data_IF_905361856593
#
_entry.id   IF_905361856593
#
_cell.length_a   1.000
_cell.length_b   1.000
_cell.length_c   1.000
_cell.angle_alpha   90.00
_cell.angle_beta   90.00
_cell.angle_gamma   90.00
#
_symmetry.space_group_name_H-M   'P 1'
#
loop_
_entity.id
_entity.type
_entity.pdbx_description
1 polymer ?
#
# COMPACT_ATOMS: atom_id res chain seq x y z
N UNK A 1 18.29 41.50 85.36
CA UNK A 1 18.87 39.99 84.70
C UNK A 1 17.89 40.16 83.25
N UNK A 2 18.14 40.32 82.19
CA UNK A 2 17.98 40.33 80.92
C UNK A 2 18.36 39.03 80.51
N UNK A 3 17.88 38.41 80.04
CA UNK A 3 17.30 37.39 78.94
C UNK A 3 17.29 37.59 77.12
N UNK A 4 18.36 37.53 76.53
CA UNK A 4 19.05 37.54 74.81
C UNK A 4 17.72 36.96 74.98
N UNK A 5 17.19 36.21 74.38
CA UNK A 5 16.45 35.20 73.05
C UNK A 5 17.15 35.31 71.53
N UNK A 6 18.20 34.68 71.25
CA UNK A 6 18.57 34.84 69.86
C UNK A 6 17.55 34.12 68.91
N UNK A 7 17.57 34.21 67.83
CA UNK A 7 16.25 33.79 66.97
C UNK A 7 17.16 33.65 65.71
N UNK A 8 17.54 32.20 65.50
CA UNK A 8 18.55 32.16 64.34
C UNK A 8 17.48 31.88 63.12
N UNK A 9 17.26 32.94 62.30
CA UNK A 9 16.51 32.48 61.07
C UNK A 9 17.43 31.42 60.05
N UNK A 10 16.77 30.31 60.08
CA UNK A 10 16.53 29.52 59.11
C UNK A 10 16.49 29.58 57.48
N UNK A 11 17.36 30.35 56.70
CA UNK A 11 16.67 30.47 55.34
C UNK A 11 16.72 28.92 54.53
N UNK A 12 15.51 28.27 54.28
CA UNK A 12 15.76 27.03 53.48
C UNK A 12 15.64 27.82 52.28
N UNK A 13 16.56 27.78 51.52
CA UNK A 13 16.59 27.74 49.90
C UNK A 13 16.11 26.42 49.35
N UNK A 14 15.05 26.18 49.15
CA UNK A 14 14.50 25.29 48.13
C UNK A 14 14.47 25.63 46.49
N UNK A 15 15.89 24.83 46.24
CA UNK A 15 15.98 24.88 44.80
C UNK A 15 14.71 23.98 44.11
N UNK A 16 14.15 25.08 43.30
CA UNK A 16 13.30 24.40 42.49
C UNK A 16 14.20 24.06 41.12
N UNK A 17 14.62 23.25 41.28
CA UNK A 17 14.78 22.21 39.73
C UNK A 17 13.88 22.34 38.99
N UNK A 18 13.57 23.36 37.85
CA UNK A 18 12.57 23.44 36.86
C UNK A 18 13.80 22.75 35.75
N UNK A 19 12.86 21.58 35.32
CA UNK A 19 12.92 20.61 34.36
C UNK A 19 12.04 21.53 33.55
N UNK A 20 12.98 22.46 32.72
CA UNK A 20 13.06 22.97 31.47
C UNK A 20 12.48 21.72 30.63
N UNK A 21 11.19 20.95 30.10
CA UNK A 21 11.14 20.22 28.95
C UNK A 21 11.12 21.18 27.39
N UNK A 22 12.35 21.18 27.43
CA UNK A 22 12.86 21.57 25.94
C UNK A 22 12.00 20.71 24.69
N UNK A 23 10.94 21.20 24.22
CA UNK A 23 10.49 20.56 23.79
C UNK A 23 11.43 20.91 22.40
N UNK A 24 12.28 19.66 21.89
CA UNK A 24 13.16 20.13 20.75
C UNK A 24 12.13 20.47 19.26
N UNK A 25 12.38 21.31 18.95
CA UNK A 25 11.86 21.96 17.79
C UNK A 25 11.84 20.98 16.50
N UNK A 26 10.93 20.56 15.36
CA UNK A 26 10.45 20.18 14.60
C UNK A 26 11.68 20.32 13.28
N UNK A 27 12.47 19.63 12.94
CA UNK A 27 13.35 20.48 11.35
C UNK A 27 12.45 19.34 10.31
N UNK A 28 12.21 20.07 9.08
CA UNK A 28 11.38 18.84 8.14
C UNK A 28 12.39 18.89 6.94
N UNK A 29 12.66 17.44 6.62
CA UNK A 29 13.37 17.63 5.18
C UNK A 29 12.21 17.07 4.00
N UNK A 30 12.48 17.55 3.09
CA UNK A 30 11.83 17.21 1.62
C UNK A 30 11.67 15.63 1.33
N UNK A 31 10.66 15.24 1.36
CA UNK A 31 10.70 13.49 0.95
C UNK A 31 11.51 12.98 -0.35
N UNK A 32 12.03 13.94 -1.14
CA UNK A 32 12.94 13.64 -2.29
C UNK A 32 13.82 13.33 -2.00
N UNK A 33 14.93 13.87 -0.94
CA UNK A 33 15.51 12.95 -0.40
C UNK A 33 15.70 11.21 -0.20
N UNK A 34 14.66 11.23 0.36
CA UNK A 34 14.67 9.74 0.70
C UNK A 34 14.17 8.81 -0.92
N UNK A 35 14.54 7.46 -0.98
CA UNK A 35 13.88 6.18 -1.31
C UNK A 35 12.07 6.21 -1.66
N UNK A 36 11.35 6.29 -2.91
CA UNK A 36 10.13 5.80 -2.76
C UNK A 36 10.40 4.60 -3.51
N UNK A 37 9.53 4.16 -3.00
CA UNK A 37 9.63 2.64 -3.28
C UNK A 37 7.86 2.41 -4.00
N UNK A 38 7.60 1.13 -4.36
CA UNK A 38 6.23 0.72 -5.35
C UNK A 38 5.95 1.18 -6.23
N UNK A 39 7.51 1.76 -7.12
CA UNK A 39 6.86 2.27 -8.79
C UNK A 39 7.05 1.76 -9.63
N UNK A 40 6.58 1.51 -10.72
CA UNK A 40 6.46 0.92 -11.77
C UNK A 40 7.57 1.45 -12.71
N UNK A 41 7.66 2.20 -12.70
CA UNK A 41 8.60 3.32 -13.95
C UNK A 41 9.02 5.09 -12.71
N UNK A 42 10.56 5.46 -13.10
CA UNK A 42 10.36 6.59 -12.24
C UNK A 42 9.71 7.73 -13.06
N UNK A 43 9.41 7.36 -15.03
CA UNK A 43 9.23 8.51 -15.91
C UNK A 43 7.67 8.91 -15.75
N UNK A 44 7.03 9.25 -14.14
CA UNK A 44 5.91 10.08 -14.34
C UNK A 44 5.85 11.40 -14.09
N UNK A 45 4.80 12.01 -14.07
CA UNK A 45 4.34 13.37 -14.75
C UNK A 45 4.87 13.77 -13.24
N UNK A 46 4.68 13.35 -11.46
CA UNK A 46 4.54 13.85 -10.52
C UNK A 46 5.34 12.57 -10.31
N UNK A 47 6.22 12.90 -8.96
CA UNK A 47 6.85 11.56 -7.94
C UNK A 47 6.11 10.87 -7.15
N UNK A 48 4.86 10.97 -7.23
CA UNK A 48 3.98 10.48 -6.31
C UNK A 48 2.75 9.68 -7.08
N UNK A 49 2.82 9.82 -8.19
CA UNK A 49 2.11 9.35 -9.15
C UNK A 49 2.33 7.43 -9.48
N UNK A 50 1.58 6.96 -10.59
CA UNK A 50 1.84 5.39 -10.15
C UNK A 50 1.70 5.14 -11.84
N UNK A 51 1.83 5.98 -12.58
CA UNK A 51 1.65 6.00 -14.52
C UNK A 51 2.59 7.02 -14.96
N UNK A 52 3.47 6.36 -15.71
CA UNK A 52 4.23 7.44 -16.75
C UNK A 52 3.53 8.46 -17.60
N UNK A 53 4.16 9.47 -18.31
CA UNK A 53 2.95 10.64 -18.54
C UNK A 53 2.93 10.27 -19.75
N UNK A 54 3.59 9.39 -21.12
CA UNK A 54 3.31 9.15 -22.17
C UNK A 54 1.73 7.95 -22.32
N UNK A 55 1.47 7.45 -20.79
CA UNK A 55 0.01 6.79 -20.69
C UNK A 55 -1.19 7.88 -20.59
N UNK A 56 -0.72 9.23 -20.62
CA UNK A 56 -2.09 9.79 -20.59
C UNK A 56 -2.77 9.94 -21.84
N UNK A 57 -2.18 9.90 -23.06
CA UNK A 57 -2.94 9.80 -24.83
C UNK A 57 -3.46 8.57 -25.30
N UNK A 58 -3.24 7.55 -23.92
CA UNK A 58 -3.43 6.41 -24.87
C UNK A 58 -4.43 5.29 -23.77
N UNK A 59 -3.97 5.67 -22.53
CA UNK A 59 -4.87 5.04 -21.27
C UNK A 59 -6.74 5.56 -21.57
N UNK A 60 -7.39 4.88 -20.85
CA UNK A 60 -8.77 4.98 -20.47
C UNK A 60 -8.71 6.24 -19.91
N UNK A 61 -9.20 7.55 -20.11
CA UNK A 61 -9.67 8.63 -18.92
C UNK A 61 -9.22 8.21 -17.24
N UNK A 62 -10.22 7.48 -16.74
CA UNK A 62 -10.40 6.56 -15.48
C UNK A 62 -9.14 6.40 -14.78
N UNK A 63 -8.51 5.07 -15.47
CA UNK A 63 -7.38 4.27 -15.36
C UNK A 63 -6.32 5.73 -14.95
N UNK A 64 -6.60 6.12 -16.09
CA UNK A 64 -5.34 7.44 -15.94
C UNK A 64 -5.35 8.52 -14.55
N UNK A 65 -6.80 8.98 -14.42
CA UNK A 65 -6.52 9.84 -13.15
C UNK A 65 -6.60 8.94 -11.46
N UNK A 66 -6.84 7.25 -11.98
CA UNK A 66 -6.87 6.28 -10.71
C UNK A 66 -5.23 6.45 -11.02
N UNK A 67 -4.23 6.60 -11.74
CA UNK A 67 -3.16 6.56 -11.74
C UNK A 67 -2.25 7.40 -11.16
N UNK A 68 -3.01 8.74 -10.85
CA UNK A 68 -2.85 9.80 -10.05
C UNK A 68 -2.52 9.73 -8.58
N UNK A 69 -3.36 8.28 -7.61
CA UNK A 69 -3.40 8.42 -6.80
C UNK A 69 -1.97 7.68 -6.41
N UNK A 70 -1.22 7.61 -5.17
CA UNK A 70 -0.47 6.87 -4.36
C UNK A 70 -0.48 5.94 -3.55
N UNK A 71 -1.29 5.17 -4.02
CA UNK A 71 -1.85 3.60 -3.66
C UNK A 71 -0.10 2.46 -3.60
N UNK A 72 0.32 2.13 -3.02
CA UNK A 72 1.41 0.96 -3.03
C UNK A 72 2.28 1.71 -3.13
N UNK A 73 2.57 3.11 -2.90
CA UNK A 73 3.47 3.83 -2.57
C UNK A 73 4.20 4.17 -0.97
N UNK A 74 5.36 4.16 -0.76
CA UNK A 74 6.14 4.10 0.28
C UNK A 74 7.35 4.52 0.57
N UNK A 75 7.62 5.96 1.26
CA UNK A 75 9.15 6.83 1.40
C UNK A 75 9.78 5.90 2.65
N UNK A 76 10.87 5.23 2.79
CA UNK A 76 11.87 4.81 3.25
C UNK A 76 12.76 5.84 4.03
N UNK A 77 13.34 5.80 5.05
CA UNK A 77 14.23 6.51 5.90
C UNK A 77 14.77 5.79 6.90
N UNK A 78 15.51 6.31 8.01
CA UNK A 78 16.07 6.35 9.25
C UNK A 78 16.46 7.41 9.81
N UNK A 79 16.46 7.09 10.92
CA UNK A 79 16.47 8.26 12.05
C UNK A 79 16.54 7.28 13.47
N UNK A 80 17.12 8.66 14.28
CA UNK A 80 17.23 8.32 15.96
C UNK A 80 16.19 9.29 16.50
N UNK A 81 15.45 9.91 15.73
CA UNK A 81 14.77 10.55 16.55
C UNK A 81 13.40 9.99 17.63
N UNK A 82 13.43 11.36 18.68
CA UNK A 82 12.27 10.58 19.49
C UNK A 82 10.89 10.60 19.18
N UNK A 83 10.62 11.67 17.80
CA UNK A 83 9.67 12.41 17.17
C UNK A 83 9.13 12.26 15.74
N UNK A 84 8.18 11.67 14.78
CA UNK A 84 8.29 11.69 13.95
C UNK A 84 7.02 12.82 13.55
N UNK A 85 7.25 13.71 12.50
CA UNK A 85 5.84 14.63 12.02
C UNK A 85 5.71 14.10 10.39
N UNK A 86 4.74 14.75 9.89
CA UNK A 86 4.53 14.81 8.40
C UNK A 86 4.10 15.70 8.52
N UNK A 87 4.62 16.43 6.76
CA UNK A 87 3.66 17.45 6.33
C UNK A 87 2.89 17.16 4.61
N UNK A 88 2.00 16.76 4.54
CA UNK A 88 1.44 16.28 2.87
C UNK A 88 0.57 17.41 2.47
N UNK A 89 0.85 17.52 1.07
CA UNK A 89 -0.45 17.99 0.53
C UNK A 89 -1.12 17.03 -0.44
N UNK A 90 -2.73 16.71 -0.68
CA UNK A 90 -3.47 16.12 -1.42
C UNK A 90 -3.44 16.58 -2.75
N UNK A 91 -3.69 15.92 -3.68
CA UNK A 91 -4.20 15.91 -4.63
C UNK A 91 -5.89 16.86 -5.05
N UNK A 92 -6.09 15.83 -4.64
CA UNK A 92 -7.76 16.29 -4.55
C UNK A 92 -8.89 16.71 -2.90
N UNK A 93 -8.48 15.86 -1.70
CA UNK A 93 -9.16 15.77 -0.94
C UNK A 93 -10.13 15.47 -0.95
N UNK A 94 -10.65 13.60 -1.58
CA UNK A 94 -11.38 13.21 -2.09
C UNK A 94 -11.95 12.67 -0.43
N UNK A 95 -13.18 12.47 -0.61
CA UNK A 95 -14.03 11.68 0.66
C UNK A 95 -15.03 9.76 -0.08
N UNK A 96 -15.53 9.21 0.64
CA UNK A 96 -16.60 8.76 0.21
C UNK A 96 -17.13 8.33 1.89
N UNK A 97 -18.01 7.68 1.64
CA UNK A 97 -19.18 6.95 2.52
C UNK A 97 -18.70 5.58 3.25
N UNK A 98 -18.15 5.08 2.78
CA UNK A 98 -17.64 3.62 3.17
C UNK A 98 -16.08 3.50 2.82
N UNK A 99 -15.41 4.17 3.03
CA UNK A 99 -13.60 4.50 3.64
C UNK A 99 -13.48 4.91 4.48
N UNK A 100 -12.46 5.17 5.16
CA UNK A 100 -12.15 5.83 5.89
C UNK A 100 -11.25 6.61 5.71
N UNK A 101 -11.05 8.23 6.01
CA UNK A 101 -9.91 9.20 5.56
C UNK A 101 -8.47 8.98 5.84
N UNK A 102 -8.19 8.25 6.32
CA UNK A 102 -7.14 7.52 7.23
C UNK A 102 -6.76 6.99 5.84
N UNK A 103 -7.29 5.86 5.52
CA UNK A 103 -7.20 4.88 4.38
C UNK A 103 -7.20 5.65 2.71
N UNK A 104 -8.22 6.60 3.03
CA UNK A 104 -8.32 7.55 1.30
C UNK A 104 -6.91 8.27 1.61
N UNK A 105 -6.81 8.85 2.35
CA UNK A 105 -5.90 10.21 1.86
C UNK A 105 -4.78 10.34 3.37
N UNK A 106 -4.33 9.42 4.17
CA UNK A 106 -3.52 9.10 5.69
C UNK A 106 -2.40 8.60 4.94
N UNK A 107 -1.87 9.17 6.07
CA UNK A 107 0.32 7.97 5.71
C UNK A 107 0.37 7.22 6.80
N UNK A 108 0.71 6.12 7.31
CA UNK A 108 0.92 4.89 7.73
C UNK A 108 2.51 4.99 8.08
N UNK A 109 2.39 4.85 9.41
CA UNK A 109 3.97 4.91 9.59
C UNK A 109 4.64 3.05 10.23
N UNK A 110 5.24 2.68 9.87
CA UNK A 110 5.86 1.46 10.10
C UNK A 110 6.68 1.63 10.69
N UNK A 111 8.02 0.99 11.84
CA UNK A 111 8.98 0.74 11.58
C UNK A 111 9.29 -0.54 11.82
N UNK A 112 10.87 -1.18 11.68
CA UNK A 112 11.32 -2.50 11.58
C UNK A 112 11.98 -2.36 13.08
N UNK A 113 11.50 -3.70 13.87
CA UNK A 113 11.88 -3.98 14.88
C UNK A 113 13.43 -5.10 15.02
N UNK A 114 14.02 -5.39 14.31
CA UNK A 114 14.91 -6.81 14.58
C UNK A 114 14.28 -7.55 13.44
N UNK A 115 12.85 -7.58 13.03
CA UNK A 115 12.82 -8.63 13.07
C UNK A 115 12.10 -8.75 11.74
N UNK A 116 10.46 -7.76 11.76
CA UNK A 116 9.63 -7.50 11.43
C UNK A 116 9.07 -6.00 11.13
N UNK A 117 8.17 -5.45 10.13
CA UNK A 117 7.93 -4.00 9.77
C UNK A 117 6.57 -4.06 11.09
N UNK A 118 6.93 -3.16 11.81
CA UNK A 118 5.87 -3.30 13.36
C UNK A 118 5.16 -1.85 12.98
N UNK A 119 4.07 -1.81 12.69
CA UNK A 119 3.18 -0.68 12.81
C UNK A 119 3.20 0.31 13.97
N UNK A 120 3.52 1.64 13.97
CA UNK A 120 3.89 2.84 14.65
C UNK A 120 2.24 3.26 14.65
N UNK A 121 1.84 4.26 13.72
CA UNK A 121 0.70 4.78 14.18
C UNK A 121 0.86 5.82 12.51
N UNK A 122 -0.50 6.01 12.42
CA UNK A 122 -1.26 6.90 11.01
C UNK A 122 -1.09 8.53 11.41
N UNK A 123 -0.90 9.12 10.62
CA UNK A 123 -0.76 10.78 9.82
C UNK A 123 -2.83 10.79 9.37
N UNK A 124 -3.07 10.96 10.82
CA UNK A 124 -4.75 11.54 9.86
C UNK A 124 -5.14 12.57 9.64
N UNK A 125 -5.32 12.75 8.48
CA UNK A 125 -5.69 13.92 7.68
C UNK A 125 -6.84 15.12 8.27
N UNK A 126 -6.93 15.68 8.14
CA UNK A 126 -7.80 16.76 8.06
C UNK A 126 -8.43 17.44 7.50
N UNK A 127 -7.28 17.89 6.11
CA UNK A 127 -7.67 19.23 5.36
C UNK A 127 -6.86 18.41 3.95
N UNK A 128 -6.88 19.18 3.36
CA UNK A 128 -5.73 19.14 1.18
C UNK A 128 -4.28 19.58 2.52
N UNK A 129 -4.05 20.54 3.22
CA UNK A 129 -3.16 21.01 3.06
C UNK A 129 -2.61 20.14 4.65
N UNK A 130 -1.64 19.63 5.40
CA UNK A 130 -1.82 18.22 6.54
C UNK A 130 -0.75 18.91 7.09
N UNK A 131 -0.40 19.27 8.56
CA UNK A 131 0.80 18.95 9.42
C UNK A 131 0.46 18.16 10.81
N UNK A 132 0.94 17.11 10.89
CA UNK A 132 1.05 16.10 11.83
C UNK A 132 2.36 15.63 12.88
N UNK A 133 2.38 15.45 13.78
CA UNK A 133 3.03 14.47 14.92
C UNK A 133 2.11 13.35 14.61
N UNK A 134 2.83 12.17 14.08
CA UNK A 134 2.83 10.70 14.13
C UNK A 134 2.90 10.56 14.84
N UNK A 135 4.00 10.14 15.86
CA UNK A 135 4.66 9.42 16.90
C UNK A 135 5.41 10.58 17.76
N UNK A 136 5.55 10.68 19.09
CA UNK A 136 6.47 11.47 20.12
C UNK A 136 6.60 10.10 20.85
N UNK A 137 7.42 11.07 22.25
CA UNK A 137 8.00 10.15 22.99
C UNK A 137 8.84 8.85 22.84
N UNK A 138 9.34 8.49 21.55
CA UNK A 138 10.28 6.95 21.17
C UNK A 138 11.30 7.80 22.10
N UNK A 139 12.17 6.21 22.60
CA UNK A 139 13.30 5.91 22.94
C UNK A 139 14.35 6.61 21.91
N UNK A 140 15.17 7.83 22.08
CA UNK A 140 16.20 7.86 20.98
C UNK A 140 17.62 6.78 20.68
N UNK A 141 16.51 5.82 19.87
CA UNK A 141 17.94 5.15 18.67
C UNK A 141 17.52 4.71 17.53
N UNK A 142 18.56 4.65 16.44
CA UNK A 142 18.39 4.46 15.27
C UNK A 142 17.34 3.31 14.68
N UNK A 143 16.36 3.81 14.04
CA UNK A 143 15.38 2.76 13.32
C UNK A 143 15.18 3.34 12.03
N UNK A 144 14.73 1.72 11.14
CA UNK A 144 14.39 2.29 9.72
C UNK A 144 12.98 2.40 9.90
N UNK A 145 12.44 3.06 8.98
CA UNK A 145 11.48 3.92 8.78
C UNK A 145 10.39 3.05 7.45
N UNK A 146 8.88 3.18 7.54
CA UNK A 146 8.32 2.44 6.12
C UNK A 146 7.10 3.53 5.71
N UNK A 147 6.72 4.85 5.46
CA UNK A 147 5.72 5.52 5.62
C UNK A 147 5.05 5.12 4.07
N UNK A 148 3.65 4.49 4.03
CA UNK A 148 2.90 4.17 2.89
C UNK A 148 1.79 5.65 2.98
N UNK A 149 2.03 5.64 1.50
CA UNK A 149 1.09 6.93 1.18
C UNK A 149 -0.45 6.66 0.77
N UNK A 150 -1.25 7.74 0.81
CA UNK A 150 -2.82 7.20 0.38
C UNK A 150 -2.99 6.21 -0.46
N UNK A 151 -4.45 5.84 -0.33
CA UNK A 151 -4.90 4.37 -1.36
C UNK A 151 -5.62 5.50 -2.60
N UNK A 152 -6.14 5.81 -2.04
CA UNK A 152 -7.59 6.80 -3.31
C UNK A 152 -7.20 8.60 -3.16
N UNK A 153 -6.04 8.99 -2.52
CA UNK A 153 -5.84 10.44 -2.91
C UNK A 153 -4.58 10.17 -3.94
N UNK A 154 -4.63 11.39 -4.29
CA UNK A 154 -2.49 11.73 -4.62
C UNK A 154 -1.89 12.62 -3.53
N UNK A 155 -0.78 12.07 -3.46
CA UNK A 155 0.19 13.43 -2.94
C UNK A 155 1.00 14.38 -3.78
N UNK A 156 0.67 15.29 -3.70
CA UNK A 156 1.52 16.41 -4.41
C UNK A 156 2.89 16.83 -3.64
N UNK A 157 3.00 17.29 -2.71
CA UNK A 157 4.08 17.48 -1.85
C UNK A 157 4.08 16.83 -0.12
N UNK A 158 5.42 16.48 0.26
CA UNK A 158 5.10 15.52 1.12
C UNK A 158 7.09 15.47 2.05
N UNK A 159 6.88 15.88 3.55
CA UNK A 159 8.03 16.01 3.80
C UNK A 159 7.92 15.46 5.12
N UNK A 160 8.97 14.77 5.80
CA UNK A 160 9.38 14.13 7.17
C UNK A 160 9.74 15.29 8.14
N UNK A 161 9.21 15.06 8.74
CA UNK A 161 9.68 15.96 10.20
C UNK A 161 9.99 15.27 11.57
N UNK A 162 11.22 15.63 11.68
CA UNK A 162 11.97 15.12 12.76
C UNK A 162 12.54 15.82 13.98
N UNK A 163 12.93 15.25 15.16
CA UNK A 163 13.69 16.53 16.39
C UNK A 163 14.85 17.29 15.87
N UNK A 164 15.16 18.82 15.55
CA UNK A 164 16.52 19.39 15.05
C UNK A 164 17.34 18.93 16.09
N UNK A 165 17.41 18.18 16.80
CA UNK A 165 18.89 16.85 17.46
C UNK A 165 18.75 16.09 16.86
N UNK A 166 18.10 15.34 16.07
CA UNK A 166 18.32 14.43 15.67
C UNK A 166 18.61 14.25 13.85
N UNK A 167 19.21 12.88 13.55
CA UNK A 167 18.94 12.97 11.90
C UNK A 167 18.41 11.96 11.31
N UNK A 168 18.24 12.27 9.65
CA UNK A 168 17.36 11.40 8.86
C UNK A 168 18.49 11.32 7.38
N UNK A 169 18.53 9.90 7.62
CA UNK A 169 19.29 9.38 6.40
C UNK A 169 18.44 8.56 5.66
N UNK A 170 19.16 7.84 4.38
CA UNK A 170 18.69 6.76 3.37
C UNK A 170 19.02 5.69 4.25
N UNK A 171 17.76 4.76 3.87
CA UNK A 171 17.61 3.86 4.96
C UNK A 171 19.42 2.62 4.52
N UNK A 172 19.39 2.10 5.65
CA UNK A 172 20.65 0.90 5.56
C UNK A 172 20.06 -0.74 5.85
N UNK A 173 19.01 -0.90 6.00
CA UNK A 173 18.15 -1.85 6.22
C UNK A 173 18.12 -2.28 4.63
N UNK A 174 18.68 -3.31 4.30
CA UNK A 174 18.64 -4.26 2.84
C UNK A 174 17.70 -4.14 2.27
N UNK A 175 16.61 -3.66 2.19
CA UNK A 175 15.39 -3.80 1.47
C UNK A 175 15.50 -4.87 0.43
N UNK A 176 15.05 -5.89 0.03
CA UNK A 176 15.27 -6.97 -0.63
C UNK A 176 15.87 -6.01 -1.98
N UNK A 177 16.22 -5.42 -2.09
CA UNK A 177 17.58 -5.04 -3.97
C UNK A 177 17.29 -5.93 -4.44
N UNK A 178 17.94 -7.16 -3.82
CA UNK A 178 18.11 -8.58 -4.29
C UNK A 178 17.33 -8.78 -4.91
N UNK A 179 15.54 -8.97 -4.24
CA UNK A 179 14.44 -10.00 -4.84
C UNK A 179 14.10 -9.56 -5.55
N UNK A 180 13.66 -9.88 -6.60
CA UNK A 180 12.67 -9.66 -8.03
C UNK A 180 10.89 -8.87 -7.50
N UNK A 181 10.52 -7.31 -7.67
CA UNK A 181 9.52 -7.18 -7.26
C UNK A 181 8.03 -8.24 -8.18
N UNK A 182 7.21 -7.94 -7.15
CA UNK A 182 5.59 -8.62 -7.27
C UNK A 182 4.95 -7.60 -8.03
N UNK A 183 4.00 -7.66 -9.39
CA UNK A 183 3.49 -6.56 -9.94
C UNK A 183 1.86 -6.64 -10.09
N UNK A 184 1.12 -6.17 -8.87
CA UNK A 184 -0.21 -6.66 -8.64
C UNK A 184 -1.14 -5.56 -9.51
N UNK A 185 -2.00 -6.29 -10.66
CA UNK A 185 -3.18 -5.50 -11.36
C UNK A 185 -4.15 -6.05 -11.39
N UNK A 186 -5.61 -4.66 -10.61
CA UNK A 186 -5.85 -4.87 -10.90
C UNK A 186 -7.57 -3.91 -10.36
N UNK A 187 -8.50 -4.42 -9.52
CA UNK A 187 -9.36 -3.02 -9.33
C UNK A 187 -9.23 -2.47 -8.17
N UNK A 188 -10.69 -2.29 -7.39
CA UNK A 188 -10.64 -1.57 -6.01
C UNK A 188 -10.14 -2.15 -4.80
N UNK A 189 -10.27 -3.53 -4.80
CA UNK A 189 -9.73 -4.51 -4.23
C UNK A 189 -8.33 -4.47 -4.06
N UNK A 190 -7.66 -4.50 -5.60
CA UNK A 190 -6.22 -4.02 -5.48
C UNK A 190 -5.67 -2.67 -5.17
N UNK A 191 -6.16 -2.14 -6.10
CA UNK A 191 -6.14 -0.51 -5.00
C UNK A 191 -5.96 -0.11 -3.60
N UNK A 192 -6.74 -1.03 -2.60
CA UNK A 192 -6.66 -1.19 -1.59
C UNK A 192 -8.18 -0.62 -0.48
N UNK A 193 -9.73 -0.29 -1.54
CA UNK A 193 -10.85 0.29 -1.52
C UNK A 193 -10.86 -0.49 -0.04
N UNK A 194 -11.65 0.32 0.47
CA UNK A 194 -12.19 0.00 2.66
C UNK A 194 -11.11 -0.41 3.47
N UNK A 195 -9.40 -0.33 2.91
CA UNK A 195 -8.56 -0.38 4.12
C UNK A 195 -8.54 0.66 5.15
N UNK A 196 -8.96 0.26 6.11
CA UNK A 196 -8.92 1.55 7.42
C UNK A 196 -7.87 2.52 7.37
N UNK A 197 -6.56 2.38 6.56
CA UNK A 197 -5.78 2.97 6.65
C UNK A 197 -4.65 2.52 5.78
N UNK A 198 -3.91 3.24 4.86
CA UNK A 198 -2.74 2.64 3.92
C UNK A 198 -1.97 1.97 3.20
N UNK A 199 -1.58 1.17 5.03
CA UNK A 199 -0.82 -0.34 5.03
C UNK A 199 -1.05 -1.11 5.12
N UNK A 200 -2.81 -1.41 5.01
CA UNK A 200 -4.11 -2.35 5.14
C UNK A 200 -4.20 -3.40 4.37
N UNK A 201 -4.00 -2.51 2.64
CA UNK A 201 -4.27 -2.91 1.22
C UNK A 201 -3.38 -4.43 1.01
N UNK A 202 -3.85 -5.48 1.14
CA UNK A 202 -3.10 -7.12 0.61
C UNK A 202 -1.63 -7.09 0.07
N UNK A 203 -1.78 -5.99 -0.96
CA UNK A 203 -0.64 -5.46 -1.20
C UNK A 203 0.54 -5.19 -0.51
N UNK A 204 0.36 -3.95 0.49
CA UNK A 204 0.83 -3.23 0.94
C UNK A 204 1.33 -4.33 2.21
N UNK A 205 0.41 -5.42 2.43
CA UNK A 205 1.00 -6.79 3.93
C UNK A 205 1.47 -7.16 2.99
N UNK A 206 1.20 -7.64 1.96
CA UNK A 206 2.47 -8.39 1.41
C UNK A 206 3.56 -8.32 1.23
N UNK A 207 3.37 -6.90 0.68
CA UNK A 207 5.08 -6.22 1.02
C UNK A 207 6.30 -6.42 2.07
N UNK A 208 5.19 -6.50 3.10
CA UNK A 208 5.81 -6.40 4.74
C UNK A 208 6.10 -7.54 5.00
N UNK A 209 5.51 -8.71 4.62
CA UNK A 209 4.95 -10.04 5.30
C UNK A 209 6.26 -11.01 4.16
N UNK A 210 6.83 -10.75 2.91
CA UNK A 210 7.25 -11.10 2.28
C UNK A 210 8.81 -10.26 2.12
N UNK A 211 8.95 -9.22 2.77
CA UNK A 211 10.36 -8.43 2.60
C UNK A 211 10.68 -7.95 0.89
N UNK A 212 9.41 -7.73 0.53
CA UNK A 212 9.78 -8.04 -0.95
C UNK A 212 8.72 -6.85 -1.74
N UNK A 213 9.54 -6.03 -2.51
CA UNK A 213 8.41 -4.63 -3.26
C UNK A 213 7.12 -5.43 -3.85
N UNK A 214 6.30 -4.75 -3.99
CA UNK A 214 5.26 -4.89 -4.24
C UNK A 214 4.25 -3.73 -4.93
N UNK A 215 4.62 -3.26 -6.42
CA UNK A 215 3.76 -2.70 -7.15
C UNK A 215 2.31 -2.49 -7.49
N UNK A 216 1.55 -1.82 -7.08
CA UNK A 216 0.37 -1.87 -6.81
C UNK A 216 -0.31 -0.94 -8.43
N UNK A 217 -0.96 -1.87 -8.92
CA UNK A 217 -1.70 -1.46 -10.16
C UNK A 217 -3.30 -1.80 -9.88
N UNK A 218 -3.71 -1.58 -9.01
CA UNK A 218 -5.17 -1.39 -8.87
C UNK A 218 -5.81 -0.13 -9.60
N UNK A 219 -6.82 -0.47 -10.38
CA UNK A 219 -7.60 0.63 -10.64
C UNK A 219 -8.78 0.56 -10.16
N UNK A 220 -10.25 1.28 -9.42
CA UNK A 220 -10.85 0.94 -8.51
C UNK A 220 -12.12 1.25 -10.25
N UNK A 221 -12.70 0.25 -9.85
CA UNK A 221 -13.66 -0.17 -11.17
C UNK A 221 -13.44 -0.31 -12.71
N UNK A 222 -12.14 -0.37 -12.37
CA UNK A 222 -11.76 -0.08 -13.98
C UNK A 222 -9.87 -0.89 -14.33
N UNK A 223 -9.76 -1.96 -13.41
CA UNK A 223 -9.02 -2.74 -13.61
C UNK A 223 -9.43 -3.88 -14.96
N UNK A 224 -9.51 -3.55 -15.97
CA UNK A 224 -10.65 -4.11 -17.22
C UNK A 224 -9.54 -5.05 -18.45
N UNK A 225 -8.67 -5.29 -17.91
CA UNK A 225 -7.48 -6.08 -19.22
C UNK A 225 -7.28 -5.13 -20.20
N UNK A 226 -6.72 -3.51 -19.27
CA UNK A 226 -6.05 -2.73 -20.95
C UNK A 226 -4.99 -2.70 -20.91
N UNK A 227 -4.76 -2.85 -22.25
CA UNK A 227 -3.28 -3.57 -23.18
C UNK A 227 -2.04 -2.73 -22.72
N UNK A 228 -2.48 -1.28 -22.68
CA UNK A 228 -1.24 -0.72 -22.74
C UNK A 228 -0.83 -0.52 -20.83
N UNK A 229 -1.92 -1.20 -19.85
CA UNK A 229 -1.10 -1.60 -18.73
C UNK A 229 -0.55 -3.21 -19.12
N UNK A 230 -0.80 -3.73 -19.89
CA UNK A 230 0.08 -4.95 -20.01
C UNK A 230 1.43 -4.83 -20.63
N UNK A 231 1.11 -3.71 -21.66
CA UNK A 231 2.81 -3.33 -21.96
C UNK A 231 3.91 -2.14 -21.01
N UNK A 232 2.79 -1.72 -20.08
CA UNK A 232 4.06 -1.23 -19.23
C UNK A 232 4.38 -2.16 -18.08
N UNK A 233 3.82 -2.81 -17.77
CA UNK A 233 4.14 -4.01 -16.74
C UNK A 233 5.10 -4.92 -17.49
N UNK A 234 4.75 -5.50 -18.57
CA UNK A 234 5.93 -5.87 -19.48
C UNK A 234 7.25 -5.36 -19.63
N UNK A 235 7.52 -3.87 -19.51
CA UNK A 235 8.23 -3.36 -19.71
C UNK A 235 9.62 -3.95 -18.33
N UNK A 236 8.75 -4.14 -16.97
CA UNK A 236 9.31 -4.68 -16.08
C UNK A 236 9.89 -5.68 -16.21
N UNK A 237 11.10 -6.42 -16.78
CA UNK A 237 11.89 -7.08 -17.40
C UNK A 237 12.43 -8.12 -16.09
N UNK A 238 12.70 -7.36 -14.45
CA UNK A 238 12.90 -7.83 -13.58
C UNK A 238 11.67 -8.06 -12.61
N UNK A 239 10.87 -7.84 -12.97
CA UNK A 239 9.61 -8.53 -12.46
C UNK A 239 9.99 -9.92 -11.68
N UNK A 240 9.48 -10.53 -10.76
CA UNK A 240 9.56 -12.18 -9.87
C UNK A 240 7.96 -12.25 -10.29
N UNK A 241 7.28 -11.91 -10.53
CA UNK A 241 5.77 -12.64 -10.55
C UNK A 241 4.89 -11.33 -10.66
N UNK A 242 4.19 -11.80 -11.94
CA UNK A 242 2.78 -10.96 -12.08
C UNK A 242 1.51 -11.08 -11.52
N UNK A 243 0.45 -10.74 -10.57
CA UNK A 243 -0.57 -10.90 -9.71
C UNK A 243 -1.78 -10.33 -10.63
N UNK A 244 -2.67 -11.46 -11.30
CA UNK A 244 -3.92 -10.50 -11.93
C UNK A 244 -5.03 -10.80 -11.38
N UNK A 245 -5.81 -9.84 -10.63
CA UNK A 245 -6.68 -9.69 -9.49
C UNK A 245 -7.82 -8.91 -10.44
N UNK A 246 -8.14 -9.26 -11.36
CA UNK A 246 -8.99 -8.38 -12.29
C UNK A 246 -10.38 -8.26 -12.66
N UNK A 247 -10.82 -9.81 -12.07
CA UNK A 247 -11.81 -10.19 -12.33
C UNK A 247 -13.59 -9.39 -11.59
N UNK A 248 -13.48 -8.85 -11.02
CA UNK A 248 -14.31 -8.12 -10.63
C UNK A 248 -15.39 -7.18 -11.42
N UNK A 249 -14.13 -6.34 -12.52
CA UNK A 249 -14.03 -5.08 -12.91
C UNK A 249 -14.81 -5.79 -14.59
N UNK A 250 -14.20 -7.18 -14.74
CA UNK A 250 -15.05 -7.30 -16.23
C UNK A 250 -16.52 -7.93 -16.26
N UNK A 251 -17.02 -7.80 -17.43
CA UNK A 251 -17.74 -8.83 -17.93
C UNK A 251 -17.28 -10.09 -18.92
N UNK A 252 -18.12 -11.46 -18.53
CA UNK A 252 -17.84 -12.19 -19.21
C UNK A 252 -16.83 -12.27 -20.96
N UNK A 253 -17.64 -11.09 -21.62
CA UNK A 253 -16.78 -11.17 -23.06
C UNK A 253 -15.42 -10.29 -22.66
N UNK A 254 -15.56 -9.82 -22.01
CA UNK A 254 -14.23 -9.27 -21.55
C UNK A 254 -13.38 -9.92 -21.10
N UNK A 255 -13.59 -11.25 -20.52
CA UNK A 255 -12.88 -12.28 -19.82
C UNK A 255 -12.52 -12.99 -21.22
N UNK A 256 -13.43 -13.44 -21.83
CA UNK A 256 -12.90 -14.26 -22.77
C UNK A 256 -12.32 -13.96 -24.10
N UNK A 257 -12.40 -12.53 -24.69
CA UNK A 257 -11.77 -11.91 -25.54
C UNK A 257 -10.53 -11.34 -25.19
N UNK A 258 -10.04 -10.91 -23.57
CA UNK A 258 -9.34 -9.58 -23.87
C UNK A 258 -7.54 -11.05 -22.90
N UNK A 259 -8.50 -11.58 -22.23
CA UNK A 259 -7.61 -12.68 -21.23
C UNK A 259 -6.26 -13.37 -22.32
N UNK A 260 -6.21 -14.01 -22.77
CA UNK A 260 -5.41 -14.27 -24.12
C UNK A 260 -4.56 -13.11 -24.46
N UNK A 261 -4.77 -12.29 -25.16
CA UNK A 261 -3.62 -11.05 -25.37
C UNK A 261 -3.66 -10.25 -24.60
N UNK A 262 -4.17 -10.21 -23.51
CA UNK A 262 -3.47 -9.44 -22.10
C UNK A 262 -1.97 -10.26 -21.60
N UNK A 263 -2.28 -11.25 -21.26
CA UNK A 263 -1.22 -12.33 -21.19
C UNK A 263 0.10 -12.66 -22.19
N UNK A 264 -0.46 -12.52 -23.79
CA UNK A 264 0.40 -12.31 -24.66
C UNK A 264 1.20 -11.16 -24.60
N UNK A 265 0.99 -9.54 -24.44
CA UNK A 265 1.64 -8.19 -23.80
C UNK A 265 2.16 -8.69 -22.72
N UNK A 266 1.85 -9.60 -21.59
CA UNK A 266 2.80 -9.65 -20.45
C UNK A 266 4.06 -10.39 -20.44
N UNK A 267 4.04 -11.59 -21.53
CA UNK A 267 4.83 -12.27 -22.11
C UNK A 267 5.73 -11.46 -23.54
N UNK A 268 5.95 -10.34 -24.00
CA UNK A 268 6.44 -9.63 -25.34
C UNK A 268 7.84 -9.24 -24.55
N UNK A 269 8.28 -9.41 -23.51
CA UNK A 269 10.26 -8.84 -23.29
C UNK A 269 10.09 -9.89 -22.33
N UNK A 270 9.63 -10.18 -21.24
CA UNK A 270 9.88 -11.21 -20.94
C UNK A 270 8.75 -12.81 -20.77
N UNK A 271 9.41 -13.49 -21.15
CA UNK A 271 8.46 -14.95 -21.30
C UNK A 271 8.52 -15.76 -19.91
N UNK A 272 9.13 -15.76 -19.28
CA UNK A 272 10.02 -16.24 -17.91
C UNK A 272 9.04 -16.03 -16.38
N UNK A 273 8.81 -14.60 -17.09
CA UNK A 273 7.69 -14.45 -15.42
C UNK A 273 6.56 -14.59 -14.78
N UNK A 274 6.88 -15.74 -14.16
CA UNK A 274 5.47 -16.28 -13.64
C UNK A 274 4.36 -15.00 -13.52
N UNK A 275 3.14 -15.74 -14.25
CA UNK A 275 2.01 -15.08 -13.99
C UNK A 275 0.63 -15.55 -13.48
N UNK A 276 0.36 -15.31 -11.90
CA UNK A 276 -0.97 -16.12 -10.95
C UNK A 276 -2.02 -15.10 -11.62
N UNK A 277 -3.22 -16.48 -12.03
CA UNK A 277 -4.70 -15.46 -12.40
C UNK A 277 -5.07 -15.98 -10.76
N UNK A 278 -5.86 -14.57 -10.16
CA UNK A 278 -6.92 -14.63 -9.30
C UNK A 278 -8.17 -14.60 -9.77
N UNK A 279 -8.81 -15.58 -9.15
CA UNK A 279 -10.36 -15.63 -9.18
C UNK A 279 -11.17 -14.74 -8.16
N UNK A 280 -11.80 -14.01 -8.82
CA UNK A 280 -12.86 -12.95 -7.93
C UNK A 280 -13.43 -13.67 -6.62
N UNK A 281 -13.57 -13.22 -5.35
CA UNK A 281 -14.03 -13.84 -4.17
C UNK A 281 -15.98 -13.45 -4.90
N UNK A 282 -16.26 -15.02 -3.82
CA UNK A 282 -17.67 -14.86 -3.45
C UNK A 282 -18.34 -13.94 -2.64
N UNK A 283 -18.78 -13.20 -2.74
CA UNK A 283 -19.23 -11.80 -1.83
C UNK A 283 -20.19 -12.05 -0.93
N UNK A 284 -19.90 -11.86 0.47
CA UNK A 284 -21.21 -12.26 1.21
C UNK A 284 -22.42 -12.48 0.82
N UNK A 285 -23.18 -11.70 0.18
CA UNK A 285 -25.04 -11.70 -0.63
C UNK A 285 -24.83 -12.70 -1.53
N UNK A 286 -23.87 -13.06 -2.11
CA UNK A 286 -24.03 -14.09 -2.73
C UNK A 286 -24.96 -15.07 -2.69
N UNK A 287 -24.64 -15.74 -0.88
CA UNK A 287 -25.74 -16.55 0.16
C UNK A 287 -27.09 -16.25 -0.21
N UNK A 288 -27.29 -15.21 -0.76
CA UNK A 288 -28.59 -15.06 -0.31
C UNK A 288 -29.76 -14.53 -1.92
N UNK A 289 -28.59 -14.07 -2.84
CA UNK A 289 -28.73 -13.42 -3.63
C UNK A 289 -28.01 -14.39 -5.34
N UNK A 290 -29.20 -15.40 -6.02
CA UNK A 290 -28.02 -16.39 -6.55
C UNK A 290 -27.83 -15.81 -8.05
N UNK A 291 -28.80 -14.42 -8.44
CA UNK A 291 -28.04 -13.61 -9.28
C UNK A 291 -26.58 -13.20 -8.95
N UNK A 292 -26.31 -12.74 -8.24
CA UNK A 292 -25.21 -12.24 -8.05
C UNK A 292 -24.21 -13.27 -7.84
N UNK A 293 -24.58 -14.41 -7.18
CA UNK A 293 -23.95 -16.03 -6.77
C UNK A 293 -23.76 -16.50 -8.59
N UNK A 294 -24.49 -16.02 -9.42
CA UNK A 294 -24.43 -17.05 -10.97
C UNK A 294 -23.74 -16.36 -11.82
N UNK A 295 -22.95 -14.86 -11.19
CA UNK A 295 -22.75 -13.84 -12.10
C UNK A 295 -21.17 -14.26 -11.68
N UNK A 296 -20.68 -14.18 -10.69
CA UNK A 296 -19.39 -14.64 -10.01
C UNK A 296 -19.20 -15.85 -10.28
N UNK A 297 -19.38 -16.62 -10.42
CA UNK A 297 -19.72 -18.12 -10.70
C UNK A 297 -19.04 -17.84 -12.21
N UNK A 298 -20.13 -17.48 -12.70
CA UNK A 298 -19.56 -17.43 -14.43
C UNK A 298 -18.51 -16.46 -14.77
N UNK A 299 -18.19 -15.55 -13.95
CA UNK A 299 -17.06 -15.47 -14.50
C UNK A 299 -15.55 -15.94 -13.82
N UNK A 300 -15.96 -16.36 -12.77
CA UNK A 300 -14.53 -17.62 -12.21
C UNK A 300 -14.45 -18.93 -13.52
N UNK A 301 -15.79 -19.03 -13.76
CA UNK A 301 -15.47 -20.46 -15.20
C UNK A 301 -15.22 -20.07 -15.97
N UNK A 302 -15.68 -18.92 -16.62
CA UNK A 302 -14.69 -18.12 -17.76
C UNK A 302 -13.03 -17.94 -17.48
N UNK A 303 -12.99 -17.40 -16.49
CA UNK A 303 -11.08 -17.42 -16.38
C UNK A 303 -10.73 -18.84 -16.45
N UNK A 304 -11.53 -19.64 -15.94
CA UNK A 304 -10.80 -20.86 -15.43
C UNK A 304 -10.67 -21.49 -17.16
N UNK A 305 -11.56 -21.34 -17.76
CA UNK A 305 -11.35 -21.82 -19.12
C UNK A 305 -10.68 -21.11 -20.08
N UNK A 306 -10.68 -20.28 -20.09
CA UNK A 306 -9.61 -19.36 -20.49
C UNK A 306 -8.02 -19.60 -19.83
N UNK A 307 -8.09 -19.86 -18.91
CA UNK A 307 -6.74 -19.97 -18.23
C UNK A 307 -6.35 -21.86 -18.99
N UNK A 308 -7.33 -22.43 -19.23
CA UNK A 308 -7.22 -23.81 -19.46
C UNK A 308 -6.96 -24.04 -20.87
N UNK A 309 -7.40 -22.78 -21.47
CA UNK A 309 -6.57 -22.59 -23.29
C UNK A 309 -5.57 -21.97 -23.61
N UNK A 310 -5.26 -21.45 -22.51
CA UNK A 310 -3.49 -21.09 -22.56
C UNK A 310 -2.35 -21.63 -22.32
N UNK A 311 -3.09 -22.47 -21.04
CA UNK A 311 -2.07 -24.02 -20.90
C UNK A 311 -1.90 -24.93 -22.37
N UNK A 312 -2.99 -25.37 -22.88
CA UNK A 312 -3.53 -25.78 -23.99
C UNK A 312 -2.64 -24.91 -25.28
N UNK A 313 -2.00 -24.12 -25.50
CA UNK A 313 -1.71 -23.13 -26.33
C UNK A 313 0.04 -22.84 -25.79
N UNK A 314 0.22 -24.11 -24.61
CA UNK A 314 1.92 -24.01 -24.82
C UNK A 314 2.40 -23.00 -23.83
N UNK A 315 1.46 -21.57 -23.10
CA UNK A 315 1.92 -21.25 -22.16
C UNK A 315 2.30 -21.89 -21.01
N UNK A 316 3.78 -21.64 -20.52
CA UNK A 316 4.25 -22.00 -19.39
C UNK A 316 4.24 -20.75 -18.02
N UNK A 317 4.48 -21.32 -16.91
CA UNK A 317 5.04 -20.54 -15.86
C UNK A 317 3.89 -19.34 -15.80
N UNK A 318 2.57 -19.83 -15.76
CA UNK A 318 1.13 -19.73 -15.09
C UNK A 318 0.42 -20.38 -14.12
N UNK A 319 -0.13 -19.66 -13.18
CA UNK A 319 -0.87 -20.51 -12.08
C UNK A 319 -2.06 -19.64 -11.76
N UNK A 320 -2.85 -20.48 -11.10
CA UNK A 320 -4.30 -20.12 -10.99
C UNK A 320 -4.28 -19.98 -9.37
N UNK A 321 -4.99 -19.10 -9.01
CA UNK A 321 -5.92 -19.27 -7.29
C UNK A 321 -7.16 -19.07 -7.50
N UNK A 322 -7.82 -20.15 -6.65
CA UNK A 322 -9.54 -19.55 -6.64
C UNK A 322 -9.84 -18.89 -5.70
N UNK A 323 -10.89 -18.94 -5.73
CA UNK A 323 -11.44 -16.96 -5.06
C UNK A 323 -12.17 -17.78 -3.65
N UNK A 324 -12.61 -19.02 -3.63
CA UNK A 324 -13.01 -19.83 -2.51
C UNK A 324 -12.69 -19.54 -1.05
N UNK A 325 -11.61 -19.45 -1.01
CA UNK A 325 -10.81 -18.83 0.31
C UNK A 325 -10.39 -17.65 0.87
N UNK A 326 -10.52 -16.63 -0.39
CA UNK A 326 -9.91 -15.68 -0.22
C UNK A 326 -9.67 -14.65 1.13
N UNK A 327 -11.54 -14.79 0.85
CA UNK A 327 -11.24 -13.82 2.71
C UNK A 327 -12.47 -14.81 3.25
N UNK A 328 -11.96 -16.03 3.30
CA UNK A 328 -13.39 -16.74 4.80
C UNK A 328 -14.31 -16.87 4.01
N UNK A 329 -14.96 -17.64 5.06
CA UNK A 329 -16.50 -17.91 4.44
C UNK A 329 -17.27 -17.75 5.87
N UNK A 330 -17.32 -17.10 6.71
CA UNK A 330 -18.18 -16.64 7.58
C UNK A 330 -18.48 -14.75 7.32
N UNK A 331 -18.34 -15.12 6.16
CA UNK A 331 -19.09 -13.37 5.99
C UNK A 331 -19.15 -11.94 6.18
N UNK A 332 -17.87 -12.18 7.45
CA UNK A 332 -16.97 -10.65 7.82
C UNK A 332 -16.06 -9.69 7.50
N UNK A 333 -15.70 -10.23 6.12
CA UNK A 333 -14.40 -9.58 5.50
C UNK A 333 -15.08 -8.49 4.81
N UNK A 334 -16.23 -7.89 4.64
CA UNK A 334 -16.33 -6.69 3.49
C UNK A 334 -17.09 -5.98 4.25
N UNK A 335 -16.79 -4.74 3.98
CA UNK A 335 -17.74 -3.45 4.36
C UNK A 335 -19.13 -3.11 3.76
N UNK A 336 -19.36 -3.14 2.50
CA UNK A 336 -20.24 -2.83 1.61
C UNK A 336 -21.06 -4.31 1.17
N UNK A 337 -20.14 -5.06 1.32
CA UNK A 337 -20.56 -6.59 0.72
C UNK A 337 -20.03 -7.00 -0.68
N UNK A 338 -19.02 -5.89 -0.87
CA UNK A 338 -17.76 -5.98 -1.89
C UNK A 338 -16.94 -5.26 -1.38
N UNK A 339 -16.02 -4.91 -1.21
CA UNK A 339 -15.00 -4.04 -0.48
C UNK A 339 -14.46 -4.56 0.92
N UNK A 340 -13.36 -5.13 0.81
CA UNK A 340 -12.83 -5.94 2.16
C UNK A 340 -12.59 -4.81 3.51
N UNK A 341 -12.92 -5.48 4.52
CA UNK A 341 -12.26 -5.10 5.46
C UNK A 341 -11.05 -5.42 5.40
N UNK A 342 -10.47 -4.39 7.05
CA UNK A 342 -9.15 -5.40 7.19
C UNK A 342 -8.95 -6.77 7.49
N UNK A 343 -9.88 -7.33 7.73
CA UNK A 343 -9.81 -8.73 7.97
C UNK A 343 -9.96 -9.07 6.81
N UNK A 344 -10.78 -8.86 5.62
CA UNK A 344 -11.09 -9.66 4.46
C UNK A 344 -9.09 -9.29 4.20
N UNK A 345 -8.99 -8.39 4.06
CA UNK A 345 -7.46 -7.95 3.35
C UNK A 345 -6.34 -8.69 4.39
N UNK A 346 -6.29 -8.98 5.22
CA UNK A 346 -5.67 -10.12 5.75
C UNK A 346 -5.61 -11.48 5.52
N UNK A 347 -6.90 -12.32 5.25
CA UNK A 347 -7.29 -13.51 4.81
C UNK A 347 -6.46 -13.29 3.29
N UNK A 348 -7.10 -12.16 2.29
CA UNK A 348 -6.78 -12.41 1.17
C UNK A 348 -5.00 -12.40 0.95
N UNK A 349 -4.36 -11.89 1.98
CA UNK A 349 -2.69 -11.85 1.65
C UNK A 349 -2.36 -12.77 2.60
N UNK A 350 -2.73 -13.81 3.48
CA UNK A 350 -2.74 -15.04 3.41
C UNK A 350 -2.67 -15.48 2.92
N UNK A 351 -3.75 -15.82 2.02
CA UNK A 351 -4.26 -16.73 0.85
C UNK A 351 -2.71 -16.07 -0.18
N UNK A 352 -2.96 -15.55 -0.42
CA UNK A 352 -2.09 -14.91 -1.83
C UNK A 352 -0.34 -15.23 -1.59
N UNK A 353 0.51 -15.07 -0.47
CA UNK A 353 1.47 -15.00 0.34
C UNK A 353 1.46 -16.38 0.13
N UNK A 354 0.70 -17.31 0.68
CA UNK A 354 0.84 -18.82 0.55
C UNK A 354 1.36 -19.38 -1.13
N UNK A 355 0.41 -18.86 -2.02
CA UNK A 355 0.98 -19.12 -2.99
C UNK A 355 1.94 -18.42 -4.03
N UNK A 356 2.05 -17.40 -3.63
CA UNK A 356 3.66 -16.38 -3.82
C UNK A 356 4.57 -17.42 -3.86
N UNK A 357 4.62 -17.59 -2.51
CA UNK A 357 5.77 -18.71 -2.31
C UNK A 357 6.00 -20.06 -2.58
N UNK A 358 5.09 -20.12 -3.13
CA UNK A 358 5.10 -21.95 -3.57
C UNK A 358 5.72 -21.66 -5.25
N UNK A 359 4.68 -20.66 -5.71
CA UNK A 359 5.41 -20.49 -7.54
C UNK A 359 7.04 -19.35 -7.68
N UNK A 360 7.76 -19.26 -6.11
CA UNK A 360 8.82 -18.43 -6.12
C UNK A 360 9.68 -19.45 -5.70
N UNK A 361 9.64 -20.34 -4.74
CA UNK A 361 10.81 -21.23 -4.35
C UNK A 361 10.81 -22.16 -5.55
#
# INVERSE_FOLDING_TARGET
MLFQTNRHLLIVLMLLSINSVTFSQTQYYDASLFPLIGKITDETETRYERLPAYLQSITRPPVWHLGKNSSGLALRFRSNTTTVSARWSLLGDVSMNHMTDTGIKGLDLYAWNGEKWQFVNTGRPTAKENEKVIISNMIPEEREYLLYLPLYDGITDLSVGIDSNAYIKAPALAYPITEKPIVCYGTSITQGGCATRAGMSYTNILERWLNREVINLGFSGNGQLDYEIAELMSSRTDAGLFVLDFIPNVNLQQIREKTAPFTEKLRKQNNQIPILFVESVLFPHAAFDEHSYNIVADKNRALKEEFDKLIQNGYENIFYLSGEKLIGIDGEATVDGIHLTDLGFIRMAEELQAAIMEILD
#
